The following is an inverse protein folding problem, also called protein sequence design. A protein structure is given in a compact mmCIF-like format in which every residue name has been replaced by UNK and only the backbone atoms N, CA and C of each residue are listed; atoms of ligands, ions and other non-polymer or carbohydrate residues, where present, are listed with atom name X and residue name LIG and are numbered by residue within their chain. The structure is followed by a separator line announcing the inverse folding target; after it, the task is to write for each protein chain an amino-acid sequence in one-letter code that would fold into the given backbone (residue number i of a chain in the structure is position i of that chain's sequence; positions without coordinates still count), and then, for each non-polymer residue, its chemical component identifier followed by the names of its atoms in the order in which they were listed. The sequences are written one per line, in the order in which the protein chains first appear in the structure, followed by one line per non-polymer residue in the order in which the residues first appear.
data_IF_793962985456
#
_entry.id   IF_793962985456
#
_cell.length_a   1.000
_cell.length_b   1.000
_cell.length_c   1.000
_cell.angle_alpha   90.00
_cell.angle_beta   90.00
_cell.angle_gamma   90.00
#
_symmetry.space_group_name_H-M   'P 1'
#
loop_
_entity.id
_entity.type
_entity.pdbx_description
1 polymer ?
#
# COMPACT_ATOMS: atom_id res chain seq x y z
N UNK A 1 27.77 -0.25 -0.30
CA UNK A 1 28.69 -1.02 0.32
C UNK A 1 28.67 0.01 1.47
N UNK A 2 28.99 0.03 2.81
CA UNK A 2 29.38 1.49 3.94
C UNK A 2 30.72 0.71 3.47
N UNK A 3 31.49 2.00 3.38
CA UNK A 3 32.84 1.65 2.91
C UNK A 3 33.03 0.22 2.30
N UNK A 4 33.70 -0.92 2.90
CA UNK A 4 34.18 -2.46 2.19
C UNK A 4 33.46 -3.21 2.42
N UNK A 5 32.01 -3.16 3.50
CA UNK A 5 31.39 -4.42 3.77
C UNK A 5 30.09 -3.79 2.79
N UNK A 6 29.60 -5.59 2.55
CA UNK A 6 28.61 -4.99 1.38
C UNK A 6 27.77 -5.51 2.31
N UNK A 7 26.56 -4.91 2.36
CA UNK A 7 25.05 -4.81 3.51
C UNK A 7 24.58 -5.82 2.46
N UNK A 8 23.93 -7.13 3.19
CA UNK A 8 23.34 -8.37 3.35
C UNK A 8 22.10 -7.57 2.38
N UNK A 9 21.51 -8.26 1.77
CA UNK A 9 19.92 -8.03 1.31
C UNK A 9 18.95 -8.50 2.32
N UNK A 10 19.25 -9.34 2.82
CA UNK A 10 18.20 -9.78 4.31
C UNK A 10 18.27 -8.51 5.28
N UNK A 11 18.96 -7.73 5.21
CA UNK A 11 18.91 -6.33 6.55
C UNK A 11 17.96 -5.93 6.16
N UNK A 12 17.47 -5.30 4.74
CA UNK A 12 16.48 -5.14 4.35
C UNK A 12 15.08 -5.52 4.46
N UNK A 13 14.66 -6.63 4.81
CA UNK A 13 14.01 -7.58 5.12
C UNK A 13 13.55 -7.23 6.67
N UNK A 14 14.81 -7.18 7.23
CA UNK A 14 15.00 -6.92 8.37
C UNK A 14 14.44 -5.31 8.84
N UNK A 15 14.94 -4.67 8.01
CA UNK A 15 14.69 -3.07 8.04
C UNK A 15 12.95 -3.16 7.96
N UNK A 16 12.28 -3.86 7.03
CA UNK A 16 10.73 -3.41 6.93
C UNK A 16 10.42 -3.96 8.23
N UNK A 17 10.85 -5.13 8.43
CA UNK A 17 9.80 -5.56 10.15
C UNK A 17 9.98 -4.83 11.12
N UNK A 18 11.26 -4.09 11.48
CA UNK A 18 11.67 -3.09 12.40
C UNK A 18 10.65 -1.58 11.96
N UNK A 19 10.70 -1.11 10.58
CA UNK A 19 9.58 -0.40 10.27
C UNK A 19 8.44 -0.64 10.75
N UNK A 20 7.45 -1.75 9.92
CA UNK A 20 6.42 -2.10 11.05
C UNK A 20 6.39 -2.09 12.22
N UNK A 21 7.60 -2.86 13.04
CA UNK A 21 6.83 -2.85 14.71
C UNK A 21 7.22 -1.41 15.17
N UNK A 22 7.76 -0.79 14.82
CA UNK A 22 7.75 0.81 15.11
C UNK A 22 6.63 1.40 15.03
N UNK A 23 6.27 1.84 13.96
CA UNK A 23 5.40 2.85 12.83
C UNK A 23 3.63 2.06 13.67
N UNK A 24 3.67 0.83 13.88
CA UNK A 24 2.49 0.03 13.53
C UNK A 24 1.91 0.72 15.09
N UNK A 25 2.11 1.23 16.38
CA UNK A 25 1.84 1.86 17.72
C UNK A 25 1.44 3.85 17.29
N UNK A 26 2.53 3.88 16.03
CA UNK A 26 2.18 5.42 15.50
C UNK A 26 1.13 5.47 14.81
N UNK A 27 0.64 4.51 14.23
CA UNK A 27 -0.49 4.56 13.30
C UNK A 27 -1.62 4.76 13.99
N UNK A 28 -1.29 3.22 14.94
CA UNK A 28 -2.77 3.11 15.90
C UNK A 28 -3.13 4.12 16.45
N UNK A 29 -1.86 5.43 16.95
CA UNK A 29 -2.85 6.37 17.77
C UNK A 29 -2.76 7.74 16.60
N UNK A 30 -2.74 7.77 15.44
CA UNK A 30 -2.94 9.06 13.89
C UNK A 30 -4.10 8.36 14.15
N UNK A 31 -4.63 7.31 13.71
CA UNK A 31 -5.69 6.33 13.84
C UNK A 31 -7.17 6.36 14.49
N UNK A 32 -6.53 6.75 15.55
CA UNK A 32 -7.21 6.74 16.81
C UNK A 32 -7.60 8.28 17.21
N UNK A 33 -6.92 9.18 16.95
CA UNK A 33 -7.01 10.44 17.02
C UNK A 33 -8.01 11.06 16.26
N UNK A 34 -7.85 10.29 14.56
CA UNK A 34 -8.76 11.03 13.39
C UNK A 34 -10.02 10.46 13.74
N UNK A 35 -10.53 9.25 14.26
CA UNK A 35 -11.38 8.60 14.89
C UNK A 35 -12.27 9.63 15.92
N UNK A 36 -11.01 10.34 16.36
CA UNK A 36 -12.01 11.07 17.39
C UNK A 36 -12.16 12.16 16.98
N UNK A 37 -12.19 13.06 15.78
CA UNK A 37 -12.21 14.14 15.06
C UNK A 37 -13.50 14.28 14.61
N UNK A 38 -14.25 15.68 14.83
CA UNK A 38 -15.72 15.88 14.76
C UNK A 38 -16.14 15.97 13.42
N UNK A 39 -14.90 15.72 12.00
CA UNK A 39 -15.82 14.99 11.32
C UNK A 39 -15.73 13.65 10.61
N UNK A 40 -16.16 12.88 11.57
CA UNK A 40 -15.83 11.54 11.43
C UNK A 40 -14.70 11.00 10.67
N UNK A 41 -14.54 9.68 10.68
CA UNK A 41 -13.61 8.85 10.55
C UNK A 41 -12.94 8.97 8.72
N UNK A 42 -11.94 8.55 8.65
CA UNK A 42 -11.46 8.47 7.01
C UNK A 42 -11.83 7.01 6.51
N UNK A 43 -13.40 7.58 5.36
CA UNK A 43 -13.55 6.15 4.48
C UNK A 43 -12.77 5.66 4.53
N UNK A 44 -13.12 4.46 4.75
CA UNK A 44 -12.19 3.39 4.13
C UNK A 44 -11.27 3.24 3.09
N UNK A 45 -11.94 3.63 1.43
CA UNK A 45 -11.35 4.28 0.37
C UNK A 45 -10.21 5.57 0.65
N UNK A 46 -10.82 6.63 1.32
CA UNK A 46 -9.66 7.46 1.92
C UNK A 46 -8.31 6.81 2.34
N UNK A 47 -8.65 6.08 3.17
CA UNK A 47 -7.46 4.88 3.56
C UNK A 47 -6.70 4.59 2.63
N UNK A 48 -7.31 3.34 1.97
CA UNK A 48 -6.50 2.84 0.83
C UNK A 48 -5.90 3.79 -0.16
N UNK A 49 -6.32 4.71 -0.27
CA UNK A 49 -5.92 5.91 -1.39
C UNK A 49 -4.49 6.56 -0.88
N UNK A 50 -4.38 6.70 0.44
CA UNK A 50 -3.16 7.62 1.06
C UNK A 50 -2.29 6.11 1.43
N UNK A 51 -3.02 4.99 1.73
CA UNK A 51 -1.70 3.73 1.15
C UNK A 51 -1.16 3.71 -0.03
N UNK A 52 -1.85 4.37 -1.25
CA UNK A 52 -1.41 3.44 -2.45
C UNK A 52 -0.61 4.71 -2.63
N UNK A 53 -0.94 6.08 -2.70
CA UNK A 53 -0.03 6.88 -2.90
C UNK A 53 1.04 7.02 -1.88
N UNK A 54 1.29 6.49 -1.01
CA UNK A 54 2.47 6.29 -0.40
C UNK A 54 3.49 5.24 -0.73
N UNK A 55 2.65 3.82 -1.04
CA UNK A 55 3.78 2.82 -2.44
C UNK A 55 4.23 3.34 -2.90
N UNK A 56 3.52 4.45 -3.70
CA UNK A 56 3.85 5.20 -5.47
C UNK A 56 4.86 6.18 -5.04
N UNK A 57 5.03 7.16 -4.09
CA UNK A 57 5.75 7.70 -3.26
C UNK A 57 7.02 6.68 -3.10
N UNK A 58 7.24 5.70 -2.32
CA UNK A 58 8.68 4.82 -1.88
C UNK A 58 8.93 4.65 -3.78
N UNK A 59 8.17 4.23 -4.53
CA UNK A 59 9.15 4.07 -5.74
C UNK A 59 9.63 5.15 -6.67
N UNK A 60 8.95 6.41 -6.55
CA UNK A 60 9.42 7.48 -6.69
C UNK A 60 11.23 7.60 -6.06
N UNK A 61 10.97 7.71 -4.61
CA UNK A 61 12.33 7.55 -3.98
C UNK A 61 12.88 6.53 -4.46
N UNK A 62 13.21 5.46 -4.65
CA UNK A 62 13.60 4.39 -5.54
C UNK A 62 14.27 4.61 -6.99
N UNK A 63 13.50 5.15 -7.80
CA UNK A 63 14.11 6.09 -8.61
C UNK A 63 14.67 7.32 -8.92
N UNK A 64 14.69 7.94 -7.88
CA UNK A 64 15.41 9.04 -7.87
C UNK A 64 16.67 8.39 -6.86
N UNK A 65 16.82 7.76 -5.87
CA UNK A 65 18.48 6.87 -5.85
C UNK A 65 19.03 6.36 -7.01
N UNK A 66 18.57 6.01 -8.14
CA UNK A 66 19.15 5.98 -9.05
C UNK A 66 19.41 6.32 -9.92
N UNK A 67 18.87 7.65 -10.53
CA UNK A 67 19.43 8.88 -11.12
C UNK A 67 20.31 9.29 -10.37
N UNK A 68 20.44 9.56 -9.09
CA UNK A 68 21.79 10.38 -7.90
C UNK A 68 22.46 9.81 -8.19
N UNK A 69 22.67 7.93 -7.89
CA UNK A 69 23.64 7.52 -8.14
C UNK A 69 24.46 7.65 -9.41
N UNK A 70 24.03 7.72 -10.49
CA UNK A 70 24.43 8.28 -12.01
C UNK A 70 25.65 7.34 -12.39
N UNK A 71 25.54 5.73 -11.82
CA UNK A 71 26.43 4.90 -11.94
C UNK A 71 27.05 4.05 -10.95
N UNK A 72 27.62 4.63 -10.07
CA UNK A 72 28.08 4.74 -8.56
C UNK A 72 27.45 3.45 -7.62
N UNK A 73 27.63 3.54 -6.64
CA UNK A 73 26.81 2.71 -5.38
C UNK A 73 25.59 3.84 -5.08
N UNK A 74 24.43 3.41 -4.74
CA UNK A 74 23.78 3.91 -4.20
C UNK A 74 23.56 4.38 -2.63
N UNK A 75 23.70 5.63 -2.46
CA UNK A 75 23.57 6.23 -0.87
C UNK A 75 23.15 5.12 -0.20
N UNK A 76 23.35 4.29 0.78
CA UNK A 76 22.29 3.38 1.42
C UNK A 76 20.97 4.49 2.32
N UNK A 77 21.29 5.81 2.63
CA UNK A 77 19.91 6.55 3.65
C UNK A 77 18.96 6.46 2.15
N UNK A 78 18.97 6.22 0.77
CA UNK A 78 17.77 6.14 0.02
C UNK A 78 17.17 5.04 0.00
N UNK A 79 18.26 4.07 0.38
CA UNK A 79 17.10 2.30 0.42
C UNK A 79 16.43 2.27 1.53
N UNK A 80 17.13 3.08 2.98
CA UNK A 80 16.74 3.26 3.99
C UNK A 80 14.98 3.99 3.91
N UNK A 81 15.33 5.34 3.54
CA UNK A 81 14.49 6.00 3.18
C UNK A 81 13.40 5.48 2.81
N UNK A 82 13.67 4.56 1.39
CA UNK A 82 12.66 3.54 0.92
C UNK A 82 11.95 3.06 1.36
N UNK A 83 12.41 1.95 1.94
CA UNK A 83 12.12 0.97 3.29
C UNK A 83 11.09 1.73 4.04
N UNK A 84 11.29 2.56 4.44
CA UNK A 84 10.47 3.24 5.98
C UNK A 84 9.22 3.82 5.19
N UNK A 85 9.21 4.55 3.76
CA UNK A 85 7.95 4.74 3.00
C UNK A 85 7.09 4.08 2.65
N UNK A 86 7.98 2.53 1.81
CA UNK A 86 7.20 1.74 1.68
C UNK A 86 6.71 0.59 2.68
N UNK A 87 6.87 0.54 3.88
CA UNK A 87 6.07 -0.09 5.18
C UNK A 87 5.34 0.81 5.73
N UNK A 88 5.40 1.98 5.64
CA UNK A 88 4.62 2.99 5.89
C UNK A 88 3.51 2.58 5.17
N UNK A 89 3.66 2.69 3.80
CA UNK A 89 1.88 1.90 3.03
C UNK A 89 1.77 1.13 2.84
N UNK A 90 2.59 0.06 2.89
CA UNK A 90 2.36 -1.48 2.95
C UNK A 90 1.06 -1.84 4.47
N UNK A 91 1.65 -0.89 5.95
CA UNK A 91 0.69 -0.88 7.13
C UNK A 91 -0.38 -0.18 6.90
N UNK A 92 -0.63 0.37 5.95
CA UNK A 92 -1.77 1.65 5.64
C UNK A 92 -2.79 0.39 5.05
N UNK A 93 -2.08 -0.36 3.65
CA UNK A 93 -2.70 -1.28 2.63
C UNK A 93 -3.31 -2.73 3.11
N UNK A 94 -2.50 -3.15 4.30
CA UNK A 94 -2.57 -4.76 4.74
C UNK A 94 -3.57 -4.82 5.54
N UNK A 95 -4.44 -4.17 6.21
CA UNK A 95 -5.22 -4.25 7.05
C UNK A 95 -7.19 -3.88 6.12
N UNK A 96 -6.57 -3.34 5.26
CA UNK A 96 -7.96 -2.62 4.43
C UNK A 96 -8.21 -3.42 3.36
N UNK A 97 -7.36 -4.71 3.10
CA UNK A 97 -7.99 -5.71 2.38
C UNK A 97 -8.97 -6.52 2.89
N UNK A 98 -8.37 -6.97 3.95
CA UNK A 98 -9.38 -7.93 4.54
C UNK A 98 -10.53 -7.04 5.32
N UNK A 99 -10.11 -5.95 6.08
CA UNK A 99 -11.09 -5.36 6.66
C UNK A 99 -12.84 -4.85 5.18
N UNK A 100 -12.09 -4.35 4.26
CA UNK A 100 -12.95 -4.40 2.83
C UNK A 100 -13.91 -5.67 2.47
N UNK A 101 -13.20 -6.81 2.68
CA UNK A 101 -14.48 -7.83 2.20
C UNK A 101 -15.04 -8.35 3.53
N UNK A 102 -14.38 -8.12 4.95
CA UNK A 102 -15.37 -8.05 5.82
C UNK A 102 -16.75 -7.46 6.16
N UNK A 103 -16.55 -5.78 5.18
CA UNK A 103 -17.39 -5.12 5.68
C UNK A 103 -18.53 -5.21 4.91
N UNK A 104 -17.99 -5.37 3.16
CA UNK A 104 -18.81 -5.21 2.41
C UNK A 104 -19.26 -6.60 1.50
N UNK A 105 -18.96 -7.50 2.82
CA UNK A 105 -19.50 -9.59 2.60
C UNK A 105 -20.60 -9.43 2.56
N UNK A 106 -21.41 -10.17 2.20
CA UNK A 106 -23.19 -10.57 2.81
C UNK A 106 -22.44 -11.36 3.69
N UNK A 107 -22.94 -12.01 4.95
CA UNK A 107 -22.35 -12.65 6.52
C UNK A 107 -22.82 -14.18 5.56
N UNK A 108 -23.42 -14.49 4.81
CA UNK A 108 -23.59 -15.98 4.04
C UNK A 108 -22.57 -16.28 3.22
N UNK A 109 -22.05 -15.62 2.59
CA UNK A 109 -21.05 -15.67 1.60
C UNK A 109 -19.44 -14.99 1.84
N UNK A 110 -19.29 -14.37 2.96
CA UNK A 110 -18.25 -13.73 3.65
C UNK A 110 -16.89 -14.57 3.56
N UNK A 111 -17.27 -16.02 3.48
CA UNK A 111 -16.27 -16.73 3.45
C UNK A 111 -15.71 -17.22 1.94
N UNK A 112 -16.51 -17.18 0.97
CA UNK A 112 -16.22 -16.92 -0.69
C UNK A 112 -15.69 -15.94 -1.33
N UNK A 113 -16.29 -14.71 -0.61
CA UNK A 113 -15.62 -13.46 -0.69
C UNK A 113 -14.10 -13.27 -0.25
N UNK A 114 -13.41 -13.73 0.80
CA UNK A 114 -12.18 -14.18 1.54
C UNK A 114 -11.19 -15.18 0.26
N UNK A 115 -11.91 -15.68 -0.10
CA UNK A 115 -11.59 -17.16 -1.56
C UNK A 115 -10.93 -16.10 -2.18
N UNK A 116 -11.96 -15.28 -3.40
CA UNK A 116 -11.48 -14.78 -3.93
C UNK A 116 -10.54 -13.77 -3.81
N UNK A 117 -10.30 -13.36 -2.40
CA UNK A 117 -9.34 -12.30 -2.73
C UNK A 117 -8.02 -13.40 -2.32
N UNK A 118 -7.67 -14.20 -1.89
CA UNK A 118 -6.64 -15.25 -1.79
C UNK A 118 -6.64 -15.43 -2.98
N UNK A 119 -7.27 -15.63 -3.98
CA UNK A 119 -7.20 -16.29 -5.23
C UNK A 119 -6.72 -14.67 -6.42
N UNK A 120 -6.59 -13.90 -5.68
CA UNK A 120 -6.52 -12.22 -6.41
C UNK A 120 -5.13 -12.27 -6.24
N UNK A 121 -4.79 -12.48 -4.95
CA UNK A 121 -3.51 -12.53 -4.37
C UNK A 121 -2.18 -13.53 -4.86
N UNK A 122 -3.18 -14.41 -5.59
CA UNK A 122 -2.05 -16.07 -5.62
C UNK A 122 -1.66 -15.72 -7.49
N UNK A 123 -2.63 -15.13 -7.93
CA UNK A 123 -2.47 -14.62 -9.62
C UNK A 123 -1.48 -13.54 -9.75
N UNK A 124 -1.82 -12.42 -8.68
CA UNK A 124 -1.06 -11.66 -8.33
C UNK A 124 0.23 -11.83 -8.24
N UNK A 125 0.92 -12.68 -7.08
CA UNK A 125 2.47 -13.32 -6.88
C UNK A 125 2.76 -14.53 -7.57
N UNK A 126 1.77 -14.96 -9.04
CA UNK A 126 2.33 -15.42 -9.90
C UNK A 126 2.63 -14.75 -10.83
N UNK A 127 2.15 -13.75 -11.14
CA UNK A 127 2.55 -12.60 -12.45
C UNK A 127 3.58 -11.63 -12.01
N UNK A 128 4.10 -11.80 -10.43
CA UNK A 128 5.37 -11.05 -9.84
C UNK A 128 6.44 -11.67 -11.11
N UNK A 129 7.09 -12.74 -10.95
CA UNK A 129 7.96 -12.86 -11.31
C UNK A 129 8.07 -12.76 -13.32
N UNK A 130 7.20 -12.80 -13.71
CA UNK A 130 7.51 -12.22 -15.27
C UNK A 130 7.22 -11.11 -15.20
N UNK A 131 6.58 -10.24 -14.40
CA UNK A 131 6.70 -9.01 -14.40
C UNK A 131 8.04 -8.24 -14.73
N UNK A 132 8.45 -8.52 -13.23
CA UNK A 132 9.90 -8.39 -12.78
C UNK A 132 10.49 -9.09 -14.07
N UNK A 133 10.85 -9.62 -14.97
CA UNK A 133 11.46 -10.24 -15.91
C UNK A 133 11.15 -9.43 -17.21
N UNK A 134 10.06 -8.81 -17.33
CA UNK A 134 10.01 -7.66 -18.29
C UNK A 134 10.57 -6.83 -17.56
N UNK A 135 11.05 -6.06 -16.58
CA UNK A 135 11.01 -4.72 -16.05
C UNK A 135 12.12 -4.71 -16.64
N UNK A 136 13.57 -5.89 -16.44
CA UNK A 136 14.50 -6.17 -16.51
C UNK A 136 15.15 -5.39 -18.01
N UNK A 137 14.06 -5.57 -19.15
CA UNK A 137 14.67 -5.21 -20.15
C UNK A 137 14.69 -3.71 -20.10
N UNK A 138 14.36 -2.79 -19.64
CA UNK A 138 14.00 -1.54 -19.50
C UNK A 138 15.17 -1.06 -18.32
N UNK A 139 15.50 0.59 -18.78
CA UNK A 139 15.87 0.92 -17.60
C UNK A 139 15.64 0.90 -16.54
N UNK A 140 15.89 0.89 -15.12
CA UNK A 140 15.73 0.69 -13.99
C UNK A 140 14.90 2.49 -13.87
N UNK A 141 15.68 3.73 -13.48
CA UNK A 141 14.67 4.46 -13.05
C UNK A 141 13.76 4.95 -14.15
N UNK A 142 13.70 5.05 -15.44
CA UNK A 142 12.08 4.92 -16.08
C UNK A 142 10.85 4.08 -15.77
N UNK A 143 11.39 2.78 -15.51
CA UNK A 143 10.71 1.73 -15.10
C UNK A 143 9.75 1.97 -13.86
N UNK A 144 10.78 1.88 -12.55
CA UNK A 144 9.84 2.22 -11.72
C UNK A 144 9.42 4.12 -11.30
N UNK A 145 9.66 4.87 -12.26
CA UNK A 145 8.64 5.81 -12.29
C UNK A 145 7.10 5.61 -12.70
N UNK A 146 7.19 4.98 -13.67
CA UNK A 146 6.23 4.33 -14.40
C UNK A 146 5.28 3.29 -13.24
N UNK A 147 5.99 2.82 -12.84
CA UNK A 147 5.29 1.43 -11.85
C UNK A 147 4.65 2.86 -10.36
N UNK A 148 5.68 3.72 -9.96
CA UNK A 148 4.93 4.90 -9.25
C UNK A 148 3.96 5.67 -9.93
N UNK A 149 3.77 6.14 -10.99
CA UNK A 149 2.91 6.51 -11.37
C UNK A 149 1.26 6.21 -11.67
N UNK A 150 1.56 4.41 -11.80
CA UNK A 150 0.59 3.56 -11.92
C UNK A 150 -0.09 3.63 -10.09
N UNK A 151 0.78 3.15 -9.37
CA UNK A 151 0.60 3.28 -8.46
C UNK A 151 -0.20 4.44 -7.21
N UNK A 152 0.24 5.66 -7.74
CA UNK A 152 0.10 6.76 -7.62
C UNK A 152 -1.28 7.47 -7.97
N UNK A 153 -1.02 7.13 -9.75
CA UNK A 153 -2.27 7.05 -10.12
C UNK A 153 -3.90 6.24 -10.08
N UNK A 154 -3.61 5.27 -9.55
CA UNK A 154 -4.83 4.08 -8.92
C UNK A 154 -5.15 4.77 -7.45
N UNK A 155 -4.17 5.00 -6.67
CA UNK A 155 -4.87 6.00 -5.64
C UNK A 155 -5.26 7.07 -5.61
N UNK A 156 -5.05 8.25 -6.65
CA UNK A 156 -5.85 9.09 -6.80
C UNK A 156 -7.36 9.15 -7.52
N UNK A 157 -7.11 8.14 -8.41
CA UNK A 157 -8.30 7.60 -8.82
C UNK A 157 -9.36 6.90 -7.53
N UNK A 158 -8.99 6.47 -6.64
CA UNK A 158 -9.56 5.84 -5.85
C UNK A 158 -10.15 7.11 -4.78
N UNK A 159 -9.22 7.66 -4.40
CA UNK A 159 -9.45 9.30 -3.99
C UNK A 159 -10.38 9.81 -4.46
N UNK A 160 -11.03 10.36 -5.69
CA UNK A 160 -11.73 10.89 -6.37
C UNK A 160 -13.00 10.09 -6.14
N UNK A 161 -12.90 9.06 -6.94
CA UNK A 161 -13.85 8.15 -6.51
C UNK A 161 -14.54 7.69 -5.24
N UNK A 162 -13.74 7.86 -4.71
CA UNK A 162 -14.63 7.88 -2.74
C UNK A 162 -15.81 8.57 -2.55
N UNK A 163 -16.34 9.32 -3.06
CA UNK A 163 -17.78 10.04 -2.93
C UNK A 163 -18.37 9.28 -3.39
N UNK A 164 -18.33 8.69 -4.57
CA UNK A 164 -19.31 7.63 -5.62
C UNK A 164 -19.36 6.29 -4.89
N UNK A 165 -18.40 6.13 -4.43
CA UNK A 165 -18.14 4.18 -3.73
C UNK A 165 -18.63 4.64 -2.30
N UNK A 166 -18.58 5.54 -1.36
CA UNK A 166 -18.67 5.48 -0.31
C UNK A 166 -20.48 5.73 0.11
N UNK A 167 -21.05 6.85 -1.05
CA UNK A 167 -22.37 6.67 -1.38
C UNK A 167 -23.43 5.51 -1.27
N UNK A 168 -22.36 4.75 -2.54
CA UNK A 168 -23.18 3.34 -3.22
C UNK A 168 -23.01 2.26 -1.56
N UNK A 169 -22.21 2.73 -0.91
CA UNK A 169 -22.17 1.62 0.58
C UNK A 169 -23.41 1.94 1.82
N UNK A 170 -23.30 3.52 1.45
CA UNK A 170 -23.95 3.89 2.97
C UNK A 170 -25.19 3.57 2.76
N UNK A 171 -26.07 3.45 1.29
CA UNK A 171 -27.26 3.25 0.71
C UNK A 171 -27.84 2.03 1.34
N UNK A 172 -26.95 0.69 1.66
CA UNK A 172 -27.44 -0.26 2.46
C UNK A 172 -27.73 -0.43 3.79
N UNK A 173 -27.29 0.81 4.21
CA UNK A 173 -27.66 1.33 6.13
C UNK A 173 -28.21 1.68 6.73
N UNK A 174 -29.36 2.06 5.68
CA UNK A 174 -31.38 2.64 6.23
C UNK A 174 -31.78 1.80 5.88
N UNK A 175 -32.85 1.34 7.15
CA UNK A 175 -32.89 0.73 8.27
C UNK A 175 -33.87 -0.79 7.61
N UNK A 176 -33.66 -1.77 7.99
CA UNK A 176 -34.41 -3.16 8.23
C UNK A 176 -35.12 -3.17 9.21
N UNK A 177 -35.23 -2.00 9.89
CA UNK A 177 -36.05 -1.82 10.96
C UNK A 177 -37.38 -1.52 10.98
N UNK A 178 -37.97 -1.22 10.23
CA UNK A 178 -39.77 -1.87 10.45
C UNK A 178 -39.87 -2.63 9.35
N UNK A 179 -40.02 -4.27 9.79
CA UNK A 179 -41.09 -5.39 9.64
C UNK A 179 -40.36 -6.36 10.64
N UNK A 180 -41.36 -6.18 11.62
CA UNK A 180 -42.14 -7.09 12.25
C UNK A 180 -41.52 -7.43 13.64
#
# INVERSE_FOLDING_TARGET
MIGNFQVPTAWFDSLNALACISLGPILGKVWSKLAKRPQGDLSMFKKTALGMILLGLSYVIFAMADVTRGGSLAPLAWIIAFGIVLSLGEMVFSPLGNSFISKFSPPKLLSSMMSVWVLAVFFAAKSYGWVYEFTLKFKFAPTYFVIAAIAAGAGIILWLLDGKLNSLVVEEEEPLNEAV
#
